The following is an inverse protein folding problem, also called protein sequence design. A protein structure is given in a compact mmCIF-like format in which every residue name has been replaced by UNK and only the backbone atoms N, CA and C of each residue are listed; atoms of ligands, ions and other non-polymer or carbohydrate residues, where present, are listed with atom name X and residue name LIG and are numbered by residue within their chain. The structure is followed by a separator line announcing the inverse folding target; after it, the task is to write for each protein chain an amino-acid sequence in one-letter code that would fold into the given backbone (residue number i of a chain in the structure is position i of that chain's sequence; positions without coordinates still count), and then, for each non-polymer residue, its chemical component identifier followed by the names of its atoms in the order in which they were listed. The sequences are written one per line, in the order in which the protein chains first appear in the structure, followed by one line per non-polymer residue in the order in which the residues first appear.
data_IF_957256105168
#
_entry.id   IF_957256105168
#
_cell.length_a   1.000
_cell.length_b   1.000
_cell.length_c   1.000
_cell.angle_alpha   90.00
_cell.angle_beta   90.00
_cell.angle_gamma   90.00
#
_symmetry.space_group_name_H-M   'P 1'
#
loop_
_entity.id
_entity.type
_entity.pdbx_description
1 polymer ?
#
# COMPACT_ATOMS: atom_id res chain seq x y z
N UNK A 1 -1.68 -11.36 -4.22
CA UNK A 1 -2.70 -10.33 -4.56
C UNK A 1 -3.78 -10.60 -5.34
N UNK A 2 -4.94 -10.17 -4.87
CA UNK A 2 -6.00 -10.62 -6.21
C UNK A 2 -6.65 -9.57 -6.93
N UNK A 3 -6.89 -8.65 -5.50
CA UNK A 3 -7.19 -7.40 -6.25
C UNK A 3 -6.54 -6.10 -5.39
N UNK A 4 -6.50 -4.82 -6.67
CA UNK A 4 -6.09 -3.13 -5.56
C UNK A 4 -6.87 -2.16 -6.20
N UNK A 5 -6.95 -1.40 -6.01
CA UNK A 5 -7.76 -0.08 -6.43
C UNK A 5 -6.68 0.85 -6.85
N UNK A 6 -6.87 1.59 -7.93
CA UNK A 6 -6.44 2.82 -8.16
C UNK A 6 -7.39 3.99 -7.49
N UNK A 7 -6.36 4.79 -6.65
CA UNK A 7 -7.06 5.81 -6.02
C UNK A 7 -6.44 7.40 -6.58
N UNK A 8 -7.01 8.15 -6.19
CA UNK A 8 -6.52 9.44 -6.65
C UNK A 8 -5.88 9.52 -5.75
N UNK A 9 -4.96 9.39 -4.42
CA UNK A 9 -4.14 9.80 -3.72
C UNK A 9 -2.73 8.97 -4.54
N UNK A 10 -3.02 8.12 -4.72
CA UNK A 10 -1.55 7.19 -5.99
C UNK A 10 -1.01 8.16 -6.82
N UNK A 11 -2.19 8.80 -7.77
CA UNK A 11 -1.01 9.17 -9.25
C UNK A 11 -0.63 10.69 -8.17
N UNK A 12 -1.38 11.37 -7.21
CA UNK A 12 -0.82 12.31 -6.62
C UNK A 12 0.25 12.35 -5.88
N UNK A 13 0.54 11.54 -5.27
CA UNK A 13 1.74 10.86 -4.70
C UNK A 13 2.47 10.87 -5.50
N UNK A 14 2.59 10.05 -7.11
CA UNK A 14 3.36 9.53 -7.84
C UNK A 14 3.89 11.10 -8.38
N UNK A 15 2.62 12.09 -8.65
CA UNK A 15 3.39 13.46 -8.80
C UNK A 15 3.95 14.40 -8.41
N UNK A 16 4.17 14.05 -6.65
CA UNK A 16 4.42 15.18 -5.58
C UNK A 16 3.22 16.52 -5.70
N UNK A 17 2.21 16.28 -6.49
CA UNK A 17 1.32 17.22 -6.61
C UNK A 17 -0.11 17.47 -5.14
N UNK A 18 -0.29 18.45 -4.58
CA UNK A 18 0.52 19.64 -4.67
C UNK A 18 1.35 19.65 -4.39
N UNK A 19 2.27 20.14 -4.14
CA UNK A 19 3.81 20.40 -4.21
C UNK A 19 4.07 20.45 -2.17
N UNK A 20 3.07 20.87 -1.68
CA UNK A 20 2.86 20.76 -0.17
C UNK A 20 2.81 19.49 0.25
N UNK A 21 2.05 18.34 -0.45
CA UNK A 21 2.41 17.08 0.11
C UNK A 21 4.17 16.45 0.03
N UNK A 22 4.56 16.71 -0.45
CA UNK A 22 6.40 16.56 -0.71
C UNK A 22 6.59 16.91 0.68
N UNK A 23 6.19 17.39 1.36
CA UNK A 23 6.31 17.49 3.00
C UNK A 23 5.89 16.16 4.07
N UNK A 24 4.85 15.63 3.73
CA UNK A 24 4.35 14.32 4.21
C UNK A 24 4.65 13.39 3.29
N UNK A 25 4.94 13.50 2.33
CA UNK A 25 5.29 12.20 1.09
C UNK A 25 7.21 11.66 1.25
N UNK A 26 8.00 12.57 1.12
CA UNK A 26 9.37 12.78 1.00
C UNK A 26 9.47 14.02 0.17
N UNK A 27 10.80 14.90 0.54
CA UNK A 27 11.00 16.32 0.34
C UNK A 27 11.88 16.02 -1.43
N UNK A 28 13.00 14.95 -1.02
CA UNK A 28 13.83 15.00 -2.47
C UNK A 28 13.45 13.62 -3.51
N UNK A 29 12.79 12.72 -2.15
CA UNK A 29 12.44 11.33 -3.06
C UNK A 29 11.42 10.48 -1.90
N UNK A 30 10.69 9.71 -2.90
CA UNK A 30 8.99 9.19 -2.02
C UNK A 30 9.57 8.35 -0.88
N UNK A 31 8.94 8.72 0.14
CA UNK A 31 9.54 7.83 1.49
C UNK A 31 8.55 6.25 1.18
N UNK A 32 7.77 6.02 0.64
CA UNK A 32 7.16 4.74 0.39
C UNK A 32 6.65 4.62 -1.51
N UNK A 33 8.13 3.71 -1.75
CA UNK A 33 8.20 3.60 -3.30
C UNK A 33 6.94 2.44 -4.15
N UNK A 34 6.59 1.73 -3.52
CA UNK A 34 5.75 1.33 -4.18
C UNK A 34 4.20 1.55 -3.47
N UNK A 35 3.67 2.25 -4.15
CA UNK A 35 1.95 2.65 -3.65
C UNK A 35 0.83 1.70 -3.85
N UNK A 36 -0.42 2.28 -3.87
CA UNK A 36 -1.74 1.72 -3.28
C UNK A 36 -1.71 1.04 -2.04
N UNK A 37 -2.45 1.27 -0.92
CA UNK A 37 -3.39 1.09 0.14
C UNK A 37 -4.02 0.10 0.40
N UNK A 38 -5.39 0.08 -1.07
CA UNK A 38 -6.57 -0.90 -0.86
C UNK A 38 -5.93 -2.35 -0.99
N UNK A 39 -6.02 -3.35 -0.53
CA UNK A 39 -5.65 -4.97 -1.19
C UNK A 39 -6.89 -5.87 -0.70
N UNK A 40 -7.28 -6.86 -1.59
CA UNK A 40 -7.84 -7.85 -1.42
C UNK A 40 -7.10 -9.38 -1.95
N UNK A 41 -7.45 -10.35 -1.08
CA UNK A 41 -6.46 -11.30 -1.39
C UNK A 41 -6.63 -12.39 -0.35
N UNK A 42 -5.42 -13.74 -0.13
CA UNK A 42 -5.36 -14.70 0.54
C UNK A 42 -3.57 -14.48 0.90
N UNK A 43 -4.09 -14.90 2.68
CA UNK A 43 -2.62 -14.92 3.14
C UNK A 43 -2.25 -15.88 2.78
N UNK A 44 -0.39 -15.92 2.35
CA UNK A 44 -0.02 -16.99 2.24
C UNK A 44 0.87 -17.32 2.88
N UNK A 45 1.43 -16.38 4.38
CA UNK A 45 2.19 -16.73 5.18
C UNK A 45 1.67 -15.68 6.39
N UNK A 46 1.98 -16.35 7.83
CA UNK A 46 0.97 -15.38 9.19
C UNK A 46 2.31 -15.42 10.05
N UNK A 47 2.63 -13.97 10.81
CA UNK A 47 3.48 -13.66 11.77
C UNK A 47 3.68 -15.15 13.23
N UNK A 48 4.49 -14.98 13.52
CA UNK A 48 4.41 -15.90 14.93
C UNK A 48 3.14 -15.60 16.21
N UNK A 49 2.42 -16.60 16.11
CA UNK A 49 0.95 -16.16 16.87
C UNK A 49 0.38 -15.67 16.21
N UNK A 50 -0.08 -15.84 15.25
CA UNK A 50 -1.09 -15.29 14.10
C UNK A 50 -1.78 -16.16 13.85
N UNK A 51 -3.01 -16.32 13.81
CA UNK A 51 -4.08 -17.68 13.58
C UNK A 51 -4.94 -17.22 13.09
N UNK A 52 -5.72 -16.24 12.81
CA UNK A 52 -7.12 -15.78 12.74
C UNK A 52 -7.26 -15.31 10.96
N UNK A 53 -6.11 -15.68 10.19
CA UNK A 53 -6.12 -14.81 8.66
C UNK A 53 -6.24 -15.90 7.28
N UNK A 54 -7.49 -15.92 6.39
CA UNK A 54 -7.28 -17.07 5.73
C UNK A 54 -7.29 -15.77 4.18
N UNK A 55 -8.11 -15.03 4.06
CA UNK A 55 -8.72 -13.86 3.26
C UNK A 55 -8.15 -12.53 4.03
N UNK A 56 -8.40 -11.75 3.10
CA UNK A 56 -7.84 -10.32 3.35
C UNK A 56 -8.90 -9.12 2.65
N UNK A 57 -9.03 -8.16 2.99
CA UNK A 57 -9.86 -6.97 2.19
C UNK A 57 -9.50 -5.94 3.24
N UNK A 58 -8.74 -4.76 3.19
CA UNK A 58 -8.32 -4.31 4.02
C UNK A 58 -7.49 -2.81 3.77
N UNK A 59 -6.52 -1.92 4.09
CA UNK A 59 -5.60 -1.04 4.13
C UNK A 59 -4.45 -1.42 4.64
N UNK A 60 -3.70 -1.95 3.29
CA UNK A 60 -2.11 -2.03 3.63
C UNK A 60 -1.49 -0.93 4.19
N UNK A 61 -1.54 0.12 4.19
CA UNK A 61 -1.24 1.37 4.25
C UNK A 61 -0.44 2.00 2.89
N UNK A 62 0.68 1.39 2.44
CA UNK A 62 1.74 0.87 1.33
C UNK A 62 1.83 -0.34 0.50
N UNK A 63 1.81 -0.05 -0.59
CA UNK A 63 2.64 -1.10 -1.47
C UNK A 63 1.92 -2.19 -1.48
N UNK A 64 0.30 -1.84 -2.04
CA UNK A 64 -0.48 -2.66 -2.45
C UNK A 64 -0.20 -2.79 -4.03
N UNK A 65 0.41 -2.08 -4.83
CA UNK A 65 0.84 -2.23 -5.90
C UNK A 65 2.07 -3.20 -6.37
N UNK A 66 1.66 -4.60 -5.71
CA UNK A 66 3.00 -5.75 -5.88
C UNK A 66 2.07 -7.00 -5.59
N UNK A 67 2.84 -8.19 -6.11
CA UNK A 67 2.09 -9.59 -6.06
C UNK A 67 2.17 -10.45 -4.34
N UNK A 68 2.71 -8.99 -3.31
CA UNK A 68 2.73 -9.85 -2.41
C UNK A 68 3.05 -8.38 -1.95
N UNK A 69 2.27 -7.78 -0.05
CA UNK A 69 2.46 -7.08 0.64
C UNK A 69 2.06 -7.40 1.97
N UNK A 70 3.50 -7.08 3.14
CA UNK A 70 2.94 -7.28 4.22
C UNK A 70 2.68 -6.17 5.36
N UNK A 71 1.29 -6.51 6.24
CA UNK A 71 0.72 -5.92 7.03
C UNK A 71 0.87 -6.22 8.22
#
# INVERSE_FOLDING_TARGET
MKATSLNAPDWRLLRGKPMMMRLSSGIFRPKHIIKGTDVSGIVSEMGKGVTRFNKVSDDAGFGAFADYVSV
#
